data_IF_438412194659
#
_entry.id   IF_438412194659
#
_cell.length_a   1.000
_cell.length_b   1.000
_cell.length_c   1.000
_cell.angle_alpha   90.00
_cell.angle_beta   90.00
_cell.angle_gamma   90.00
#
_symmetry.space_group_name_H-M   'P 1'
#
loop_
_entity.id
_entity.type
_entity.pdbx_description
1 polymer ?
#
# COMPACT_ATOMS: atom_id res chain seq x y z
N UNK A 1 -24.50 15.13 1.97
CA UNK A 1 -23.71 14.91 3.02
C UNK A 1 -22.96 13.58 1.59
N UNK A 2 -21.66 13.89 1.17
CA UNK A 2 -20.92 12.87 0.25
C UNK A 2 -21.26 11.81 0.96
N UNK A 3 -21.82 10.98 0.07
CA UNK A 3 -21.98 9.11 0.63
C UNK A 3 -20.85 8.16 -0.29
N UNK A 4 -21.10 7.31 0.13
CA UNK A 4 -20.39 6.14 -0.15
C UNK A 4 -20.56 6.01 -2.01
N UNK A 5 -21.89 5.95 -2.40
CA UNK A 5 -22.40 6.32 -3.79
C UNK A 5 -21.74 7.29 -4.80
N UNK A 6 -21.51 8.43 -3.85
CA UNK A 6 -20.96 9.58 -5.05
C UNK A 6 -19.33 9.35 -4.74
N UNK A 7 -18.60 8.83 -4.03
CA UNK A 7 -17.69 8.74 -3.96
C UNK A 7 -16.96 7.47 -5.07
N UNK A 8 -17.87 6.30 -5.26
CA UNK A 8 -17.71 5.19 -5.74
C UNK A 8 -17.81 6.09 -7.57
N UNK A 9 -18.92 6.65 -8.15
CA UNK A 9 -18.70 7.38 -8.93
C UNK A 9 -17.75 8.26 -9.35
N UNK A 10 -17.19 9.03 -8.56
CA UNK A 10 -16.25 10.00 -9.19
C UNK A 10 -14.81 8.77 -8.96
N UNK A 11 -14.58 7.86 -8.56
CA UNK A 11 -13.67 6.66 -8.72
C UNK A 11 -13.59 5.81 -10.37
N UNK A 12 -15.19 5.30 -10.77
CA UNK A 12 -15.44 4.76 -11.75
C UNK A 12 -14.71 6.06 -13.10
N UNK A 13 -15.03 7.08 -12.98
CA UNK A 13 -14.74 8.38 -13.75
C UNK A 13 -13.26 8.39 -13.95
N UNK A 14 -12.14 8.59 -12.51
CA UNK A 14 -10.97 8.55 -12.67
C UNK A 14 -10.30 7.10 -13.19
N UNK A 15 -11.04 5.64 -13.00
CA UNK A 15 -10.22 4.70 -13.55
C UNK A 15 -10.88 4.98 -15.16
N UNK A 16 -11.73 5.21 -15.76
CA UNK A 16 -11.85 5.72 -17.55
C UNK A 16 -10.90 6.82 -17.66
N UNK A 17 -10.74 7.67 -17.14
CA UNK A 17 -9.36 8.80 -17.51
C UNK A 17 -8.16 8.06 -17.52
N UNK A 18 -7.67 7.88 -16.39
CA UNK A 18 -6.51 6.94 -16.28
C UNK A 18 -6.00 5.62 -16.69
N UNK A 19 -7.23 4.90 -16.95
CA UNK A 19 -7.08 3.38 -17.81
C UNK A 19 -6.48 2.51 -16.61
N UNK A 20 -7.53 1.28 -16.75
CA UNK A 20 -7.11 0.30 -15.81
C UNK A 20 -5.75 -0.09 -15.71
N UNK A 21 -4.98 -0.04 -17.01
CA UNK A 21 -3.28 -0.33 -17.05
C UNK A 21 -2.75 0.36 -16.29
N UNK A 22 -3.08 1.92 -16.21
CA UNK A 22 -2.41 2.84 -15.70
C UNK A 22 -2.44 3.01 -13.86
N UNK A 23 -3.34 2.37 -13.73
CA UNK A 23 -4.16 2.15 -11.99
C UNK A 23 -3.05 0.78 -11.76
N UNK A 24 -2.92 0.00 -12.72
CA UNK A 24 -2.46 -1.48 -11.75
C UNK A 24 -1.46 -1.35 -11.63
N UNK A 25 -0.55 -0.66 -12.55
CA UNK A 25 1.28 -0.80 -13.00
C UNK A 25 1.46 0.24 -12.04
N UNK A 26 1.16 1.51 -11.76
CA UNK A 26 0.95 1.83 -10.50
C UNK A 26 0.62 1.58 -9.14
N UNK A 27 -0.17 0.56 -8.98
CA UNK A 27 -0.80 -0.31 -7.67
C UNK A 27 0.15 -1.21 -7.06
N UNK A 28 0.84 -1.54 -8.43
CA UNK A 28 1.75 -2.59 -8.54
C UNK A 28 3.51 -2.43 -8.02
N UNK A 29 3.86 -0.97 -8.48
CA UNK A 29 4.82 -0.48 -7.42
C UNK A 29 4.98 -0.24 -6.20
N UNK A 30 3.39 0.62 -6.43
CA UNK A 30 3.36 1.27 -4.51
C UNK A 30 3.17 -0.06 -3.90
N UNK A 31 2.56 -1.55 -4.45
CA UNK A 31 2.16 -2.14 -3.40
C UNK A 31 3.85 -2.85 -2.66
N UNK A 32 4.82 -3.55 -4.65
CA UNK A 32 6.16 -3.81 -3.84
C UNK A 32 6.55 -2.90 -2.70
N UNK A 33 6.78 -1.58 -3.01
CA UNK A 33 7.40 -0.97 -2.19
C UNK A 33 6.93 -0.31 -0.61
N UNK A 34 5.29 -0.64 -0.20
CA UNK A 34 4.85 -1.03 0.96
C UNK A 34 5.21 -2.28 1.30
N UNK A 35 5.04 -3.77 0.70
CA UNK A 35 5.33 -5.17 0.94
C UNK A 35 7.01 -4.46 1.74
N UNK A 36 7.83 -3.81 1.12
CA UNK A 36 9.06 -4.50 1.33
C UNK A 36 9.43 -3.61 2.45
N UNK A 37 8.59 -1.95 2.97
CA UNK A 37 8.82 -1.46 3.61
C UNK A 37 8.33 -1.97 5.18
N UNK A 38 7.19 -2.85 5.07
CA UNK A 38 6.21 -3.60 5.99
C UNK A 38 7.16 -5.11 6.47
N UNK A 39 8.38 -5.77 5.27
CA UNK A 39 9.13 -6.46 5.48
C UNK A 39 10.49 -6.29 6.80
N UNK A 40 11.51 -4.72 6.24
CA UNK A 40 12.11 -3.98 6.99
C UNK A 40 11.76 -3.84 8.06
N UNK A 41 10.74 -3.28 8.51
CA UNK A 41 10.05 -3.09 9.70
C UNK A 41 9.88 -4.22 10.48
N UNK A 42 9.39 -5.18 9.98
CA UNK A 42 9.83 -6.39 10.68
C UNK A 42 11.22 -7.14 11.10
N UNK A 43 11.89 -6.91 10.05
CA UNK A 43 13.15 -7.70 10.30
C UNK A 43 13.76 -7.03 11.33
N UNK A 44 13.69 -5.35 11.64
CA UNK A 44 14.30 -4.60 12.59
C UNK A 44 13.21 -4.94 14.15
N UNK A 45 12.02 -5.35 14.19
CA UNK A 45 11.77 -5.70 15.08
C UNK A 45 12.44 -7.21 15.92
N UNK A 46 12.26 -8.08 14.75
CA UNK A 46 13.20 -9.41 15.22
C UNK A 46 14.66 -9.08 15.85
N UNK A 47 15.24 -8.26 14.85
CA UNK A 47 16.54 -7.75 15.86
C UNK A 47 16.70 -7.13 16.97
N UNK A 48 15.94 -6.53 17.40
CA UNK A 48 15.88 -6.00 18.67
C UNK A 48 15.45 -6.92 19.75
N UNK A 49 14.38 -8.23 19.60
CA UNK A 49 14.20 -8.85 20.30
C UNK A 49 15.05 -10.08 20.53
N UNK A 50 15.76 -9.77 19.56
CA UNK A 50 17.42 -10.51 19.42
C UNK A 50 18.20 -10.39 19.93
N UNK A 51 18.48 -9.04 19.92
CA UNK A 51 19.53 -8.04 20.85
C UNK A 51 18.83 -8.12 22.34
N UNK A 52 17.96 -8.09 23.17
CA UNK A 52 17.25 -8.13 24.59
C UNK A 52 18.00 -9.39 24.92
N UNK A 53 18.04 -10.51 24.30
CA UNK A 53 18.15 -11.73 25.05
C UNK A 53 19.20 -12.41 25.24
N UNK A 54 20.54 -11.39 24.73
CA UNK A 54 21.92 -11.45 24.86
C UNK A 54 22.87 -10.41 25.55
N UNK A 55 21.95 -9.34 26.13
CA UNK A 55 22.44 -8.95 28.10
C UNK A 55 21.64 -9.24 28.82
#
# INVERSE_FOLDING_TARGET
MLGAPELLIILVIVIVIFGVGRISRIGGDLGKAISNFRAGLKDEEGTKAEEEKKK
#
